data_IF_148936492462
#
_entry.id   IF_148936492462
#
_cell.length_a   1.000
_cell.length_b   1.000
_cell.length_c   1.000
_cell.angle_alpha   90.00
_cell.angle_beta   90.00
_cell.angle_gamma   90.00
#
_symmetry.space_group_name_H-M   'P 1'
#
loop_
_entity.id
_entity.type
_entity.pdbx_description
1 polymer ?
#
# COMPACT_ATOMS: atom_id res chain seq x y z
N UNK A 1 7.94 23.96 -7.96
CA UNK A 1 7.30 22.74 -7.40
C UNK A 1 7.60 22.08 -7.03
N UNK A 2 7.66 20.78 -6.08
CA UNK A 2 8.01 19.68 -6.02
C UNK A 2 7.81 18.72 -7.50
N UNK A 3 8.25 17.59 -7.72
CA UNK A 3 7.86 16.26 -8.65
C UNK A 3 7.45 15.81 -8.73
N UNK A 4 5.99 15.11 -9.52
CA UNK A 4 5.36 14.03 -9.47
C UNK A 4 6.09 12.68 -9.34
N UNK A 5 7.21 12.91 -9.94
CA UNK A 5 8.00 11.52 -10.07
C UNK A 5 8.55 10.92 -8.73
N UNK A 6 8.80 11.44 -7.88
CA UNK A 6 9.41 11.28 -6.08
C UNK A 6 8.14 11.12 -4.89
N UNK A 7 7.64 9.68 -5.60
CA UNK A 7 6.87 8.69 -4.70
C UNK A 7 7.65 8.54 -3.64
N UNK A 8 9.02 8.01 -3.30
CA UNK A 8 9.67 7.58 -2.02
C UNK A 8 9.78 8.97 -0.91
N UNK A 9 9.53 10.34 -1.53
CA UNK A 9 9.07 11.57 -0.84
C UNK A 9 8.13 11.47 0.21
N UNK A 10 7.23 10.88 -0.39
CA UNK A 10 5.86 10.18 0.19
C UNK A 10 5.41 9.22 1.13
N UNK A 11 6.64 8.32 0.92
CA UNK A 11 6.85 7.54 2.34
C UNK A 11 8.13 8.37 3.45
N UNK A 12 8.90 9.16 3.06
CA UNK A 12 9.88 9.51 3.40
C UNK A 12 8.98 10.31 4.59
N UNK A 13 8.16 11.20 4.42
CA UNK A 13 7.20 11.80 5.13
C UNK A 13 6.00 11.13 5.67
N UNK A 14 5.52 10.32 5.54
CA UNK A 14 4.70 9.21 6.12
C UNK A 14 5.70 8.54 7.20
N UNK A 15 7.13 8.16 7.51
CA UNK A 15 7.62 8.00 8.42
C UNK A 15 8.08 9.58 9.15
N UNK A 16 8.06 10.43 8.58
CA UNK A 16 8.61 11.70 9.32
C UNK A 16 7.40 12.17 9.86
N UNK A 17 5.96 11.42 10.26
CA UNK A 17 5.01 11.95 10.95
C UNK A 17 4.17 12.88 10.11
N UNK A 18 4.87 13.28 8.62
CA UNK A 18 4.47 14.59 8.26
C UNK A 18 3.00 14.55 7.09
N UNK A 19 2.13 13.95 7.48
CA UNK A 19 0.76 13.68 7.29
C UNK A 19 -0.12 13.89 6.00
N UNK A 20 -0.25 15.15 6.52
CA UNK A 20 -0.56 16.27 5.20
C UNK A 20 0.22 16.07 3.84
N UNK A 21 1.70 16.27 4.56
CA UNK A 21 2.43 16.44 3.13
C UNK A 21 2.16 15.37 1.83
N UNK A 22 2.51 13.91 3.41
CA UNK A 22 2.53 12.91 2.24
C UNK A 22 1.60 12.48 1.58
N UNK A 23 -0.07 12.50 2.48
CA UNK A 23 -1.23 12.98 1.33
C UNK A 23 -1.04 13.77 0.41
N UNK A 24 -0.59 15.29 -0.20
CA UNK A 24 0.01 16.13 -1.04
C UNK A 24 0.79 15.18 -2.14
N UNK A 25 1.72 14.44 -1.81
CA UNK A 25 2.92 13.99 -2.73
C UNK A 25 2.07 12.82 -3.46
N UNK A 26 1.38 11.99 -2.50
CA UNK A 26 0.65 11.00 -3.20
C UNK A 26 -0.63 10.85 -4.28
N UNK A 27 -0.84 12.80 -4.09
CA UNK A 27 -2.15 13.02 -4.77
C UNK A 27 -1.41 13.66 -6.02
N UNK A 28 -0.20 14.47 -6.17
CA UNK A 28 0.74 14.94 -6.44
C UNK A 28 0.86 13.25 -7.82
N UNK A 29 1.59 12.15 -6.77
CA UNK A 29 2.19 11.51 -7.91
C UNK A 29 1.14 10.58 -8.89
N UNK A 30 -0.32 10.90 -8.32
CA UNK A 30 -1.78 10.12 -9.21
C UNK A 30 -1.58 10.64 -10.30
N UNK A 31 -0.92 11.75 -10.86
CA UNK A 31 -1.16 13.07 -11.93
C UNK A 31 -0.22 11.83 -12.84
N UNK A 32 0.77 11.27 -12.68
CA UNK A 32 1.74 10.57 -13.27
C UNK A 32 1.71 9.23 -13.57
N UNK A 33 1.30 8.68 -12.70
CA UNK A 33 0.69 7.24 -12.49
C UNK A 33 -0.49 6.52 -11.90
N UNK A 34 -1.54 7.04 -12.53
CA UNK A 34 -3.12 7.22 -12.08
C UNK A 34 -3.56 5.80 -11.42
N UNK A 35 -3.17 4.59 -12.06
CA UNK A 35 -3.70 3.26 -11.62
C UNK A 35 -2.80 2.02 -10.77
N UNK A 36 -2.00 3.35 -9.93
CA UNK A 36 -0.62 3.12 -9.14
C UNK A 36 -1.19 2.29 -7.69
N UNK A 37 -1.57 0.85 -7.39
CA UNK A 37 -2.11 0.56 -6.34
C UNK A 37 -1.69 1.14 -5.36
N UNK A 38 0.09 1.24 -5.22
CA UNK A 38 1.27 1.32 -4.55
C UNK A 38 0.83 3.05 -3.43
N UNK A 39 0.18 4.07 -5.23
CA UNK A 39 0.37 5.16 -4.60
C UNK A 39 -1.75 5.24 -4.06
N UNK A 40 -2.34 4.46 -4.78
CA UNK A 40 -3.81 4.56 -3.93
C UNK A 40 -3.52 3.94 -2.48
N UNK A 41 -2.71 2.86 -2.17
CA UNK A 41 -2.74 2.61 -0.37
C UNK A 41 -1.89 3.56 0.00
N UNK A 42 -0.80 4.06 -0.30
CA UNK A 42 0.56 4.98 0.45
C UNK A 42 -0.67 6.45 0.97
N UNK A 43 -1.40 7.16 -0.16
CA UNK A 43 -2.45 7.73 -0.19
C UNK A 43 -3.55 8.22 1.53
N UNK A 44 -4.02 6.79 0.98
CA UNK A 44 -4.65 6.27 2.16
C UNK A 44 -3.87 5.91 3.45
N UNK A 45 -3.16 5.57 3.57
CA UNK A 45 -2.20 5.48 4.97
C UNK A 45 -1.94 6.51 5.33
N UNK A 46 -1.67 7.54 4.68
CA UNK A 46 -1.38 9.32 4.98
C UNK A 46 -2.88 9.94 5.90
N UNK A 47 -3.48 9.28 4.87
CA UNK A 47 -4.98 9.81 5.02
C UNK A 47 -5.65 9.42 6.33
N UNK A 48 -5.49 7.42 6.47
CA UNK A 48 -6.10 7.19 7.92
C UNK A 48 -5.36 7.90 9.38
N UNK A 49 -4.05 8.23 8.68
CA UNK A 49 -3.54 8.70 10.08
C UNK A 49 -4.11 10.36 10.75
N UNK A 50 -4.59 11.08 9.55
CA UNK A 50 -5.26 12.39 9.64
C UNK A 50 -6.70 12.45 9.92
N UNK A 51 -7.42 11.42 9.13
CA UNK A 51 -9.00 11.45 9.40
C UNK A 51 -9.86 10.11 10.00
N UNK A 52 -8.49 9.20 10.81
CA UNK A 52 -8.96 7.84 10.79
C UNK A 52 -9.38 6.88 9.30
N UNK A 53 -9.25 5.50 9.65
CA UNK A 53 -9.11 4.53 9.13
C UNK A 53 -10.48 4.41 8.15
N UNK A 54 -11.47 4.68 8.89
CA UNK A 54 -13.12 3.99 7.70
C UNK A 54 -13.36 5.19 6.66
N UNK A 55 -13.02 6.97 7.18
CA UNK A 55 -12.82 7.92 6.45
C UNK A 55 -11.64 7.92 5.33
N UNK A 56 -10.78 7.51 5.49
CA UNK A 56 -9.41 7.08 4.62
C UNK A 56 -10.08 6.08 3.37
N UNK A 57 -10.60 5.28 4.13
CA UNK A 57 -11.11 3.44 3.50
C UNK A 57 -12.65 3.89 2.50
N UNK A 58 -13.18 5.39 2.89
CA UNK A 58 -13.86 5.69 1.88
C UNK A 58 -13.90 6.45 1.02
N UNK A 59 -12.67 6.90 1.27
CA UNK A 59 -12.05 7.53 0.39
C UNK A 59 -10.87 7.34 -0.65
N UNK A 60 -10.63 6.28 -0.43
CA UNK A 60 -9.61 5.36 -1.46
C UNK A 60 -9.65 5.48 -2.80
N UNK A 61 -8.26 5.73 -3.17
CA UNK A 61 -8.41 6.12 -4.53
C UNK A 61 -9.00 4.98 -5.44
N UNK A 62 -9.98 4.82 -6.77
CA UNK A 62 -10.71 3.70 -7.11
C UNK A 62 -9.21 3.24 -8.72
N UNK A 63 -9.02 2.09 -8.37
CA UNK A 63 -8.04 2.00 -9.30
C UNK A 63 -8.57 1.02 -10.60
N UNK A 64 -8.53 0.84 -11.71
CA UNK A 64 -9.26 0.10 -12.34
C UNK A 64 -8.53 -0.72 -13.23
N UNK A 65 -7.37 -1.31 -13.37
CA UNK A 65 -6.27 -2.06 -13.51
C UNK A 65 -4.61 -1.70 -12.77
N UNK A 66 -4.53 -2.71 -12.29
CA UNK A 66 -2.97 -2.86 -12.10
C UNK A 66 -2.69 -4.51 -12.51
N UNK A 67 -1.60 -4.60 -13.78
CA UNK A 67 -1.09 -5.62 -14.27
C UNK A 67 -0.30 -6.61 -13.48
N UNK A 68 0.35 -6.15 -11.98
CA UNK A 68 1.39 -7.24 -11.02
C UNK A 68 -0.09 -7.84 -10.45
N UNK A 69 1.17 -9.17 -10.54
CA UNK A 69 0.17 -10.16 -9.69
C UNK A 69 -0.22 -9.75 -8.22
N UNK A 70 -1.72 -10.06 -7.94
CA UNK A 70 -2.01 -9.94 -6.38
C UNK A 70 -2.35 -8.32 -5.95
N UNK A 71 -1.87 -6.99 -7.20
CA UNK A 71 -2.35 -5.28 -6.62
C UNK A 71 -3.61 -5.53 -6.55
N UNK A 72 -4.22 -5.81 -7.46
CA UNK A 72 -5.61 -5.90 -7.46
C UNK A 72 -6.36 -6.64 -6.13
N UNK A 73 -6.28 -7.66 -5.80
CA UNK A 73 -6.59 -7.87 -4.33
C UNK A 73 -5.93 -7.06 -2.95
N UNK A 74 -4.62 -6.05 -3.16
CA UNK A 74 -4.44 -5.38 -2.13
C UNK A 74 -5.13 -4.42 -2.30
N UNK A 75 -5.92 -4.10 -3.44
CA UNK A 75 -6.26 -2.45 -3.43
C UNK A 75 -7.71 -2.78 -2.92
N UNK A 76 -8.38 -4.58 -3.26
CA UNK A 76 -9.48 -4.67 -2.60
C UNK A 76 -9.61 -4.92 -1.15
N UNK A 77 -8.59 -5.37 -0.77
CA UNK A 77 -8.52 -5.62 0.86
C UNK A 77 -8.50 -4.09 1.61
N UNK A 78 -7.68 -3.51 1.11
CA UNK A 78 -7.49 -2.06 1.34
C UNK A 78 -8.71 -1.16 1.45
N UNK A 79 -9.94 -1.22 0.27
CA UNK A 79 -11.17 -1.16 -0.02
C UNK A 79 -12.55 -1.90 0.83
N UNK A 80 -11.98 -2.79 1.54
CA UNK A 80 -12.62 -3.47 2.40
C UNK A 80 -13.59 -4.99 1.58
N UNK A 81 -13.34 -5.00 0.36
CA UNK A 81 -14.17 -6.10 -0.14
C UNK A 81 -13.34 -7.12 -0.45
N UNK A 82 -12.41 -7.24 -0.25
CA UNK A 82 -11.35 -8.17 -0.35
C UNK A 82 -10.56 -9.45 0.94
N UNK A 83 -9.90 -10.06 0.94
CA UNK A 83 -9.67 -11.04 2.05
C UNK A 83 -7.78 -11.14 1.74
N UNK A 84 -6.96 -11.09 3.11
CA UNK A 84 -5.70 -11.21 3.16
C UNK A 84 -5.47 -12.71 2.23
N UNK A 85 -6.39 -13.85 2.43
CA UNK A 85 -6.39 -15.29 1.52
C UNK A 85 -6.38 -14.83 0.13
N UNK A 86 -6.96 -13.88 -0.15
CA UNK A 86 -7.19 -13.71 -1.68
C UNK A 86 -5.63 -12.98 -2.21
N UNK A 87 -5.77 -11.94 -1.56
CA UNK A 87 -4.30 -11.01 -1.56
C UNK A 87 -3.12 -12.46 -1.82
N UNK A 88 -2.74 -13.12 -0.70
CA UNK A 88 -1.39 -14.25 -0.83
C UNK A 88 -2.06 -14.86 -2.14
N UNK A 89 -3.35 -15.43 -2.64
CA UNK A 89 -3.34 -16.72 -3.64
C UNK A 89 -2.65 -16.35 -4.95
N UNK A 90 -3.45 -15.00 -4.97
CA UNK A 90 -3.15 -14.18 -6.10
C UNK A 90 -1.69 -13.89 -6.29
N UNK A 91 -0.92 -13.28 -5.57
CA UNK A 91 0.40 -13.34 -5.66
C UNK A 91 1.30 -14.44 -5.79
N UNK A 92 1.08 -15.62 -6.14
CA UNK A 92 1.31 -16.79 -6.50
C UNK A 92 2.05 -16.75 -7.75
N UNK A 93 1.09 -16.09 -8.50
CA UNK A 93 1.36 -15.73 -9.89
C UNK A 93 2.46 -15.08 -10.34
N UNK A 94 2.56 -14.22 -9.18
CA UNK A 94 4.09 -13.51 -9.48
C UNK A 94 5.63 -14.07 -8.64
N UNK A 95 5.30 -15.57 -8.35
CA UNK A 95 6.50 -15.36 -7.91
C UNK A 95 7.13 -15.10 -6.71
N UNK A 96 8.36 -15.27 -6.62
CA UNK A 96 8.61 -14.29 -4.79
C UNK A 96 8.68 -12.54 -5.23
N UNK A 97 8.63 -12.11 -5.89
CA UNK A 97 8.36 -10.70 -6.23
C UNK A 97 6.84 -10.63 -6.17
N UNK A 98 6.03 -11.47 -6.45
CA UNK A 98 4.39 -11.25 -6.12
C UNK A 98 4.22 -11.47 -4.91
N UNK A 99 4.31 -12.21 -4.29
CA UNK A 99 4.63 -12.69 -2.61
C UNK A 99 5.89 -11.63 -1.73
N UNK A 100 6.53 -11.10 -2.01
CA UNK A 100 7.20 -9.83 -1.34
C UNK A 100 6.19 -8.61 -1.36
N UNK A 101 5.56 -8.53 -2.52
CA UNK A 101 4.54 -7.05 -2.40
C UNK A 101 3.30 -7.89 -1.71
N UNK A 102 2.65 -9.04 -2.02
CA UNK A 102 1.57 -9.31 -0.65
C UNK A 102 1.90 -9.29 0.41
N UNK A 103 3.55 -9.66 0.60
CA UNK A 103 3.80 -9.65 2.65
C UNK A 103 3.96 -8.42 2.64
N UNK A 104 4.65 -7.43 2.21
CA UNK A 104 4.70 -6.09 2.03
C UNK A 104 3.20 -5.44 2.70
N UNK A 105 2.47 -5.81 1.74
CA UNK A 105 1.00 -4.80 1.86
C UNK A 105 0.07 -5.38 2.79
N UNK A 106 0.40 -6.83 3.59
CA UNK A 106 -0.60 -7.22 4.26
C UNK A 106 0.13 -6.24 5.92
N UNK A 107 1.67 -6.63 5.71
CA UNK A 107 2.03 -5.79 6.39
C UNK A 107 2.03 -4.50 7.35
N UNK A 108 1.52 -3.49 6.15
CA UNK A 108 0.89 -1.94 6.16
C UNK A 108 -0.70 -2.40 6.51
N UNK A 109 -1.64 -3.18 6.35
CA UNK A 109 -2.38 -3.58 6.18
C UNK A 109 -2.82 -3.95 8.04
N UNK A 110 -2.64 -4.58 8.34
CA UNK A 110 -1.66 -5.57 9.53
C UNK A 110 -1.60 -3.61 10.35
N UNK A 111 -0.50 -3.23 10.08
CA UNK A 111 -0.39 -2.05 10.97
C UNK A 111 -1.51 -0.93 11.23
N UNK A 112 -2.11 -0.16 10.07
CA UNK A 112 -3.33 0.41 10.07
C UNK A 112 -4.58 0.22 11.00
N UNK A 113 -4.61 -1.41 11.22
CA UNK A 113 -5.76 -1.98 12.01
C UNK A 113 -4.80 -1.98 13.72
N UNK A 114 -3.48 -1.65 14.20
CA UNK A 114 -3.26 -1.65 14.98
C UNK A 114 -2.78 -2.92 15.48
N UNK A 115 -2.35 -4.45 14.75
CA UNK A 115 -2.05 -5.57 15.12
C UNK A 115 -0.76 -5.39 14.73
N UNK A 116 0.07 -4.99 15.48
CA UNK A 116 1.66 -4.73 15.12
C UNK A 116 2.10 -5.89 15.51
N UNK A 117 1.81 -7.40 16.20
CA UNK A 117 2.46 -8.56 16.01
C UNK A 117 2.31 -8.98 14.72
N UNK A 118 1.09 -9.18 14.03
CA UNK A 118 0.95 -9.54 13.29
C UNK A 118 1.64 -9.13 11.39
N UNK A 119 1.99 -7.24 12.09
CA UNK A 119 2.25 -6.90 11.00
C UNK A 119 3.98 -6.94 11.05
N UNK A 120 4.69 -7.08 12.40
CA UNK A 120 6.34 -7.31 12.53
C UNK A 120 6.18 -9.07 11.48
N UNK A 121 5.27 -9.60 11.59
CA UNK A 121 5.40 -10.85 11.09
C UNK A 121 5.42 -10.73 9.31
N UNK A 122 4.75 -10.02 8.87
CA UNK A 122 4.38 -10.10 7.50
C UNK A 122 6.20 -9.32 7.05
N UNK A 123 5.95 -7.99 7.46
CA UNK A 123 7.28 -7.49 7.20
C UNK A 123 8.30 -8.15 6.96
N UNK A 124 8.65 -9.06 8.19
CA UNK A 124 9.63 -10.10 8.30
C UNK A 124 9.68 -11.09 7.46
N UNK A 125 8.41 -11.69 6.65
CA UNK A 125 8.32 -12.65 5.36
C UNK A 125 8.63 -11.41 4.09
N UNK A 126 8.08 -10.80 4.04
CA UNK A 126 8.89 -9.38 2.76
C UNK A 126 10.38 -9.38 2.57
N UNK A 127 11.08 -9.53 4.10
CA UNK A 127 12.62 -9.06 4.22
C UNK A 127 13.43 -10.28 3.66
N UNK A 128 12.76 -11.45 4.33
CA UNK A 128 13.33 -13.02 3.50
C UNK A 128 13.29 -13.03 1.78
N UNK A 129 12.25 -12.13 1.83
CA UNK A 129 12.23 -12.33 -0.03
C UNK A 129 12.76 -11.00 -0.96
N UNK A 130 13.12 -10.40 0.02
CA UNK A 130 13.77 -8.46 -0.34
C UNK A 130 15.32 -9.31 -1.23
N UNK A 131 15.88 -10.39 -1.41
CA UNK A 131 16.87 -10.74 -1.65
C UNK A 131 17.39 -11.67 -2.21
N UNK A 132 15.90 -12.19 -3.06
CA UNK A 132 15.35 -13.91 -3.60
C UNK A 132 15.71 -13.16 -5.25
N UNK A 133 16.94 -12.52 -5.78
CA UNK A 133 16.91 -12.61 -7.39
C UNK A 133 18.11 -13.48 -7.45
#
# INVERSE_FOLDING_TARGET
GYSAQHWQRGISLYYAGRFEDCRKQFTLHRTVNPEDVENAVFHMLCAARIDGLAKARANLIPITSDTRPGMMQVHALFAGTGTTAQVMNAAKNGGPTGMFYAFLYLGYYEETAGRRDASKQYFREADRLAGAD
#
